data_IF_838369072712
#
_entry.id   IF_838369072712
#
_cell.length_a   1.000
_cell.length_b   1.000
_cell.length_c   1.000
_cell.angle_alpha   90.00
_cell.angle_beta   90.00
_cell.angle_gamma   90.00
#
_symmetry.space_group_name_H-M   'P 1'
#
loop_
_entity.id
_entity.type
_entity.pdbx_description
1 polymer ?
#
# COMPACT_ATOMS: atom_id res chain seq x y z
N UNK A 1 -8.98 10.44 16.62
CA UNK A 1 -7.89 10.01 16.15
C UNK A 1 -6.59 9.76 16.94
N UNK A 2 -5.38 9.02 17.73
CA UNK A 2 -4.23 9.59 17.56
C UNK A 2 -3.44 10.50 17.25
N UNK A 3 -3.02 9.92 15.61
CA UNK A 3 -2.66 10.89 14.58
C UNK A 3 -3.00 12.32 14.64
N UNK A 4 -4.22 12.31 14.87
CA UNK A 4 -5.02 13.67 15.03
C UNK A 4 -4.34 14.55 16.02
N UNK A 5 -4.15 13.86 17.10
CA UNK A 5 -3.95 14.74 18.40
C UNK A 5 -1.98 14.75 18.30
N UNK A 6 -1.45 14.08 17.73
CA UNK A 6 -0.02 13.75 17.85
C UNK A 6 0.96 14.18 16.75
N UNK A 7 0.14 14.20 15.54
CA UNK A 7 0.57 14.98 14.38
C UNK A 7 0.59 13.39 13.29
N UNK A 8 1.09 13.30 12.37
CA UNK A 8 1.33 12.63 11.21
C UNK A 8 2.47 11.80 11.28
N UNK A 9 3.29 12.32 12.18
CA UNK A 9 4.92 11.78 12.38
C UNK A 9 4.84 10.79 13.23
N UNK A 10 3.68 10.26 14.42
CA UNK A 10 4.07 10.14 15.70
C UNK A 10 3.52 8.45 15.18
N UNK A 11 3.49 8.50 14.26
CA UNK A 11 2.64 6.58 13.58
C UNK A 11 2.62 7.03 12.08
N UNK A 12 3.68 7.15 11.66
CA UNK A 12 3.62 6.70 10.13
C UNK A 12 3.44 5.78 8.76
N UNK A 13 2.72 6.17 8.10
CA UNK A 13 2.18 5.28 7.02
C UNK A 13 3.30 3.57 6.80
N UNK A 14 4.19 4.22 7.13
CA UNK A 14 5.44 2.85 6.81
C UNK A 14 5.36 2.35 8.34
N UNK A 15 5.21 2.51 9.15
CA UNK A 15 5.21 1.68 10.66
C UNK A 15 3.80 1.42 10.55
N UNK A 16 2.79 1.61 10.37
CA UNK A 16 1.67 1.32 10.25
C UNK A 16 2.00 -0.08 9.15
N UNK A 17 2.09 0.10 8.08
CA UNK A 17 2.45 -1.08 7.36
C UNK A 17 3.05 -2.14 7.93
N UNK A 18 4.37 -1.91 8.75
CA UNK A 18 5.35 -2.66 8.75
C UNK A 18 4.77 -3.54 9.95
N UNK A 19 4.11 -2.71 11.17
CA UNK A 19 3.33 -3.37 12.39
C UNK A 19 2.39 -4.60 11.45
N UNK A 20 1.45 -4.20 10.46
CA UNK A 20 0.34 -5.13 10.28
C UNK A 20 1.06 -6.23 9.24
N UNK A 21 2.07 -6.28 8.81
CA UNK A 21 2.71 -7.25 8.56
C UNK A 21 3.07 -8.15 8.92
N UNK A 22 3.99 -7.61 10.65
CA UNK A 22 4.31 -8.37 11.66
C UNK A 22 3.27 -9.08 12.40
N UNK A 23 2.33 -8.63 11.99
CA UNK A 23 0.69 -9.33 12.98
C UNK A 23 0.15 -10.10 11.96
N UNK A 24 0.35 -10.02 10.90
CA UNK A 24 -0.38 -11.21 9.92
C UNK A 24 0.39 -10.75 8.23
N UNK A 25 1.24 -11.71 8.26
CA UNK A 25 2.11 -12.15 7.50
C UNK A 25 0.94 -11.83 5.75
N UNK A 26 0.88 -11.39 5.08
CA UNK A 26 0.82 -11.21 3.74
C UNK A 26 0.40 -12.47 2.78
N UNK A 27 0.03 -13.60 2.90
CA UNK A 27 0.03 -14.63 2.68
C UNK A 27 -1.36 -14.86 2.25
N UNK A 28 -2.48 -14.14 2.76
CA UNK A 28 -3.92 -14.68 3.41
C UNK A 28 -5.02 -13.55 2.57
N UNK A 29 -4.47 -12.75 1.89
CA UNK A 29 -4.98 -11.67 1.44
C UNK A 29 -5.32 -10.41 1.76
N UNK A 30 -4.03 -9.33 1.43
CA UNK A 30 -3.50 -8.14 1.80
C UNK A 30 -4.95 -7.20 1.57
N UNK A 31 -5.14 -7.39 -0.21
CA UNK A 31 -6.39 -6.68 -0.54
C UNK A 31 -7.83 -6.17 0.34
N UNK A 32 -8.15 -7.06 1.35
CA UNK A 32 -9.47 -7.35 1.96
C UNK A 32 -9.25 -6.29 3.12
N UNK A 33 -7.83 -6.52 3.74
CA UNK A 33 -7.58 -5.66 4.92
C UNK A 33 -7.96 -4.14 4.49
N UNK A 34 -6.97 -3.89 3.81
CA UNK A 34 -7.16 -2.19 3.09
C UNK A 34 -8.37 -2.04 2.20
N UNK A 35 -9.20 -2.45 1.78
CA UNK A 35 -10.85 -2.79 1.48
C UNK A 35 -11.75 -2.52 2.48
N UNK A 36 -11.30 -3.68 3.63
CA UNK A 36 -12.38 -3.06 4.85
C UNK A 36 -12.14 -1.92 5.71
N UNK A 37 -10.78 -0.98 5.72
CA UNK A 37 -10.57 -0.17 6.34
C UNK A 37 -10.90 1.27 5.24
N UNK A 38 -10.93 0.83 3.94
CA UNK A 38 -11.61 2.11 3.34
C UNK A 38 -12.85 2.19 3.21
N UNK A 39 -13.81 1.27 3.79
CA UNK A 39 -15.26 1.70 4.51
C UNK A 39 -15.61 2.11 5.58
N UNK A 40 -14.16 3.20 6.16
CA UNK A 40 -14.02 3.70 7.45
C UNK A 40 -13.49 5.07 6.50
N UNK A 41 -14.42 6.41 7.13
CA UNK A 41 -14.03 7.70 6.03
C UNK A 41 -12.75 7.87 6.33
N UNK A 42 -12.77 7.90 8.05
CA UNK A 42 -11.17 8.50 8.50
C UNK A 42 -9.75 7.98 8.28
N UNK A 43 -10.36 6.66 8.20
CA UNK A 43 -9.15 5.74 7.87
C UNK A 43 -8.68 5.13 5.93
N UNK A 44 -10.03 6.32 5.00
CA UNK A 44 -9.75 5.79 3.70
C UNK A 44 -8.57 6.36 3.22
N UNK A 45 -7.91 7.55 3.48
CA UNK A 45 -6.50 7.94 2.90
C UNK A 45 -5.55 7.30 3.19
N UNK A 46 -5.15 6.40 4.87
CA UNK A 46 -4.40 6.02 4.99
C UNK A 46 -4.23 4.44 4.45
N UNK A 47 -5.65 4.00 4.50
CA UNK A 47 -5.70 2.83 3.64
C UNK A 47 -5.45 2.55 2.18
N UNK A 48 -5.97 3.67 1.62
CA UNK A 48 -5.16 3.87 0.13
C UNK A 48 -3.58 3.84 0.23
N UNK A 49 -3.30 4.78 1.10
CA UNK A 49 -1.75 5.01 1.15
C UNK A 49 -1.17 3.87 1.06
N UNK A 50 -1.47 3.03 2.58
CA UNK A 50 -0.62 1.14 3.17
C UNK A 50 -0.72 0.64 1.58
N UNK A 51 -1.86 0.45 1.13
CA UNK A 51 -1.98 -0.53 -0.19
C UNK A 51 -1.40 0.04 -1.13
N UNK A 52 -1.32 1.45 -1.46
CA UNK A 52 0.08 1.85 -2.49
C UNK A 52 1.19 1.30 -2.00
N UNK A 53 1.62 1.47 -0.62
CA UNK A 53 2.76 1.35 -0.02
C UNK A 53 3.58 -0.31 -0.32
N UNK A 54 2.25 -1.11 -0.06
CA UNK A 54 2.64 -2.80 0.09
C UNK A 54 2.69 -2.81 -1.29
N UNK A 55 1.82 -2.78 -2.49
CA UNK A 55 2.94 -2.96 -3.69
C UNK A 55 4.28 -2.44 -4.17
N UNK A 56 3.88 -1.25 -3.83
CA UNK A 56 5.63 -1.01 -3.98
C UNK A 56 6.47 -1.99 -3.42
N UNK A 57 6.42 -2.28 -2.17
CA UNK A 57 7.44 -3.28 -1.44
C UNK A 57 7.70 -4.83 -1.90
N UNK A 58 6.62 -4.60 -2.63
CA UNK A 58 6.41 -6.60 -3.55
C UNK A 58 7.44 -6.14 -4.98
N UNK A 59 6.93 -4.97 -5.94
CA UNK A 59 7.46 -4.85 -6.76
C UNK A 59 9.34 -4.78 -6.71
N UNK A 60 9.60 -4.08 -5.74
CA UNK A 60 10.79 -4.25 -5.19
C UNK A 60 11.60 -5.35 -5.05
N UNK A 61 10.71 -6.24 -3.80
CA UNK A 61 11.28 -7.32 -3.47
C UNK A 61 10.79 -8.18 -4.28
N UNK A 62 10.44 -8.50 -4.95
CA UNK A 62 9.75 -9.73 -5.43
C UNK A 62 10.09 -10.18 -7.25
N UNK A 63 9.94 -9.08 -8.19
CA UNK A 63 10.63 -8.81 -9.40
C UNK A 63 9.40 -9.69 -9.99
N UNK A 64 8.40 -10.35 -9.44
CA UNK A 64 6.90 -10.24 -9.68
C UNK A 64 6.51 -9.85 -10.61
N UNK A 65 5.34 -10.34 -12.07
CA UNK A 65 4.58 -9.67 -12.66
C UNK A 65 3.59 -8.90 -11.60
N UNK A 66 4.16 -7.45 -11.67
CA UNK A 66 3.53 -6.58 -10.85
C UNK A 66 2.19 -6.27 -11.17
N UNK A 67 1.53 -6.35 -12.79
CA UNK A 67 0.22 -6.65 -12.47
C UNK A 67 -0.51 -7.88 -12.11
N UNK A 68 0.16 -8.75 -12.49
CA UNK A 68 -1.08 -10.44 -11.55
C UNK A 68 -0.91 -9.78 -9.76
N UNK A 69 -0.47 -9.27 -9.26
CA UNK A 69 -0.15 -8.99 -7.93
C UNK A 69 -0.98 -7.33 -7.33
N UNK A 70 -0.84 -6.94 -8.41
CA UNK A 70 -1.56 -5.19 -8.48
C UNK A 70 -2.82 -5.83 -8.89
N UNK A 71 -3.28 -6.55 -9.33
CA UNK A 71 -5.04 -6.75 -10.01
C UNK A 71 -5.26 -7.52 -8.80
N UNK A 72 -4.46 -8.56 -7.70
CA UNK A 72 -5.26 -9.21 -7.04
C UNK A 72 -5.60 -8.53 -5.42
N UNK A 73 -4.35 -6.78 -5.61
CA UNK A 73 -4.36 -6.14 -4.48
C UNK A 73 -6.02 -5.18 -4.87
N UNK A 74 -5.95 -5.39 -6.09
CA UNK A 74 -7.66 -3.76 -6.30
C UNK A 74 -8.46 -4.37 -7.07
N UNK A 75 -8.72 -6.14 -6.82
CA UNK A 75 -10.39 -6.48 -7.35
C UNK A 75 -10.95 -5.97 -5.78
N UNK A 76 -12.08 -5.46 -5.69
CA UNK A 76 -13.20 -5.20 -7.24
C UNK A 76 -12.84 -3.80 -7.61
N UNK A 77 -12.17 -3.10 -7.52
CA UNK A 77 -12.37 -1.65 -7.93
C UNK A 77 -11.36 -1.23 -8.76
N UNK A 78 -10.19 -1.09 -8.71
CA UNK A 78 -9.49 -0.25 -9.61
C UNK A 78 -8.33 -1.34 -10.31
N UNK A 79 -7.80 -0.57 -11.36
CA UNK A 79 -6.63 -0.47 -12.32
C UNK A 79 -5.15 -0.54 -11.13
N UNK A 80 -4.54 -1.54 -11.21
CA UNK A 80 -3.45 -2.03 -10.32
C UNK A 80 -2.57 -0.42 -11.03
N UNK A 81 -2.69 -0.08 -11.82
CA UNK A 81 -2.18 1.52 -12.08
C UNK A 81 -1.99 2.63 -11.45
N UNK A 82 -3.64 2.39 -10.86
CA UNK A 82 -3.97 3.65 -10.14
C UNK A 82 -3.13 3.67 -8.27
N UNK A 83 -2.45 2.45 -8.25
CA UNK A 83 -1.83 2.05 -7.11
C UNK A 83 -0.24 3.06 -7.27
N UNK A 84 0.39 3.10 -8.65
CA UNK A 84 1.56 3.45 -9.00
C UNK A 84 1.21 5.49 -8.68
N UNK A 85 0.02 6.14 -9.01
CA UNK A 85 -0.12 7.22 -8.50
C UNK A 85 -0.18 8.10 -7.43
N UNK A 86 -0.13 6.87 -6.41
CA UNK A 86 -0.02 7.67 -4.84
C UNK A 86 0.64 6.74 -3.96
N UNK A 87 1.32 7.40 -2.77
CA UNK A 87 1.77 8.86 -2.59
C UNK A 87 3.18 9.17 -2.82
N UNK A 88 2.97 10.62 -3.73
CA UNK A 88 4.23 10.94 -4.67
C UNK A 88 4.81 11.33 -3.94
N UNK A 89 4.99 11.30 -2.47
CA UNK A 89 6.26 11.74 -1.69
C UNK A 89 7.53 10.48 -1.20
N UNK A 90 7.63 9.56 -1.51
CA UNK A 90 8.46 8.58 -1.43
C UNK A 90 9.57 8.34 -2.67
N UNK A 91 10.66 8.24 -1.89
CA UNK A 91 12.02 7.45 -2.57
C UNK A 91 11.88 6.56 -3.41
N UNK A 92 10.75 5.08 -3.11
CA UNK A 92 10.08 4.11 -3.56
C UNK A 92 9.93 4.07 -4.95
N UNK A 93 8.86 5.16 -4.96
CA UNK A 93 8.36 5.39 -6.68
C UNK A 93 9.53 5.52 -7.59
N UNK A 94 10.29 5.93 -7.56
CA UNK A 94 11.46 6.15 -8.47
C UNK A 94 12.33 4.82 -9.42
N UNK A 95 12.44 3.68 -8.18
CA UNK A 95 12.76 2.85 -8.44
C UNK A 95 11.76 1.57 -8.72
N UNK A 96 10.86 1.83 -7.68
CA UNK A 96 9.88 0.92 -8.71
C UNK A 96 9.80 1.00 -9.79
N UNK A 97 8.92 2.00 -10.50
CA UNK A 97 9.13 2.47 -11.95
C UNK A 97 10.11 2.40 -13.12
N UNK A 98 11.15 2.27 -12.73
CA UNK A 98 12.69 2.35 -13.51
C UNK A 98 12.56 0.06 -13.37
N UNK A 99 11.81 -0.46 -12.65
CA UNK A 99 11.47 -2.31 -12.54
C UNK A 99 10.73 -2.31 -13.53
N UNK A 100 9.72 -1.56 -13.80
CA UNK A 100 8.44 -1.80 -14.60
C UNK A 100 8.56 -1.72 -16.15
N UNK A 101 9.84 -1.13 -16.30
CA UNK A 101 9.96 -0.49 -18.08
C UNK A 101 11.10 -1.34 -18.77
N UNK A 102 11.74 -2.77 -18.06
CA UNK A 102 12.41 -4.09 -18.37
C UNK A 102 11.59 -4.80 -18.52
#
# INVERSE_FOLDING_TARGET
MYRAKMGNKAFTESQILQFLLDAQPLAKQPGKLFESLKEVPDLKNIAGNLQSYLFQKIILVKEESSKSYGDSLMKPYDSWESLLKLPKSGMFIRRSMQKLKK
#
